data_IF_865123990008
#
_entry.id   IF_865123990008
#
_cell.length_a   1.000
_cell.length_b   1.000
_cell.length_c   1.000
_cell.angle_alpha   90.00
_cell.angle_beta   90.00
_cell.angle_gamma   90.00
#
_symmetry.space_group_name_H-M   'P 1'
#
loop_
_entity.id
_entity.type
_entity.pdbx_description
1 polymer ?
#
# COMPACT_ATOMS: atom_id res chain seq x y z
N UNK A 1 -0.99 -17.78 -15.82
CA UNK A 1 -0.25 -16.47 -15.95
C UNK A 1 -1.45 -15.34 -16.10
N UNK A 2 -2.04 -15.41 -16.72
CA UNK A 2 -3.64 -14.22 -17.16
C UNK A 2 -3.76 -14.10 -15.77
N UNK A 3 -4.55 -15.62 -14.93
CA UNK A 3 -4.81 -15.43 -13.76
C UNK A 3 -4.54 -14.33 -12.69
N UNK A 4 -3.24 -14.62 -12.24
CA UNK A 4 -2.28 -14.32 -11.67
C UNK A 4 -2.32 -12.42 -11.61
N UNK A 5 -2.29 -12.27 -13.29
CA UNK A 5 -1.98 -10.80 -12.90
C UNK A 5 -3.62 -9.97 -13.02
N UNK A 6 -4.68 -10.40 -13.51
CA UNK A 6 -6.22 -10.11 -13.30
C UNK A 6 -6.26 -10.43 -11.70
N UNK A 7 -6.26 -11.30 -11.33
CA UNK A 7 -6.05 -11.24 -9.47
C UNK A 7 -5.30 -9.59 -9.33
N UNK A 8 -4.09 -9.61 -9.29
CA UNK A 8 -3.25 -8.51 -9.10
C UNK A 8 -4.08 -6.93 -9.73
N UNK A 9 -4.48 -6.97 -10.57
CA UNK A 9 -5.66 -5.87 -11.09
C UNK A 9 -6.70 -5.22 -10.22
N UNK A 10 -7.41 -7.00 -10.05
CA UNK A 10 -8.70 -6.71 -9.20
C UNK A 10 -7.97 -6.01 -7.63
N UNK A 11 -6.98 -6.69 -7.20
CA UNK A 11 -6.84 -5.93 -6.00
C UNK A 11 -6.38 -4.37 -6.18
N UNK A 12 -5.72 -4.24 -6.87
CA UNK A 12 -5.19 -2.59 -7.12
C UNK A 12 -6.73 -2.21 -7.26
N UNK A 13 -7.75 -2.55 -8.15
CA UNK A 13 -8.62 -1.92 -8.08
C UNK A 13 -9.68 -1.30 -6.50
N UNK A 14 -9.53 -2.92 -5.44
CA UNK A 14 -10.00 -2.74 -4.90
C UNK A 14 -9.09 -1.74 -3.39
N UNK A 15 -8.05 -1.40 -3.64
CA UNK A 15 -7.10 -0.46 -2.91
C UNK A 15 -7.33 0.56 -3.06
N UNK A 16 -8.18 1.26 -4.43
CA UNK A 16 -8.67 2.53 -4.95
C UNK A 16 -9.86 2.82 -3.79
N UNK A 17 -11.01 1.91 -4.62
CA UNK A 17 -12.07 1.82 -4.29
C UNK A 17 -12.26 2.12 -2.81
N UNK A 18 -11.66 1.27 -1.81
CA UNK A 18 -12.04 1.72 -0.55
C UNK A 18 -11.49 3.39 0.17
N UNK A 19 -10.34 3.63 -0.21
CA UNK A 19 -10.73 4.79 -0.17
C UNK A 19 -11.39 6.13 -0.51
N UNK A 20 -11.52 5.54 -1.90
CA UNK A 20 -12.56 6.41 -2.44
C UNK A 20 -13.79 6.69 -1.97
N UNK A 21 -14.07 5.14 -1.30
CA UNK A 21 -15.78 5.32 -0.63
C UNK A 21 -15.50 5.92 0.44
N UNK A 22 -14.69 6.71 1.36
CA UNK A 22 -14.28 7.05 2.56
C UNK A 22 -14.55 8.73 2.13
N UNK A 23 -14.14 9.29 0.35
CA UNK A 23 -14.43 10.56 -0.29
C UNK A 23 -15.73 11.02 -0.05
N UNK A 24 -16.72 9.78 -1.25
CA UNK A 24 -17.91 9.90 -1.78
C UNK A 24 -18.48 9.53 -0.24
N UNK A 25 -18.24 9.00 0.85
CA UNK A 25 -19.41 8.79 1.82
C UNK A 25 -19.16 8.61 3.07
N UNK A 26 -18.61 9.89 3.54
CA UNK A 26 -17.72 10.15 4.62
C UNK A 26 -18.39 9.13 6.39
N UNK A 27 -19.52 9.95 6.59
CA UNK A 27 -20.01 9.44 7.53
C UNK A 27 -19.78 7.39 8.20
N UNK A 28 -20.45 6.63 6.77
CA UNK A 28 -20.42 4.89 7.04
C UNK A 28 -18.83 4.70 7.12
N UNK A 29 -17.97 5.23 6.55
CA UNK A 29 -16.32 5.26 6.39
C UNK A 29 -15.89 5.53 7.89
N UNK A 30 -16.26 6.56 8.97
CA UNK A 30 -16.04 6.99 10.42
C UNK A 30 -15.94 5.17 10.88
N UNK A 31 -16.63 4.50 10.62
CA UNK A 31 -17.13 2.99 11.33
C UNK A 31 -15.28 2.40 11.03
N UNK A 32 -14.96 2.27 9.60
CA UNK A 32 -13.81 1.74 9.45
C UNK A 32 -12.77 2.43 9.97
N UNK A 33 -12.69 3.70 10.05
CA UNK A 33 -11.72 4.70 10.67
C UNK A 33 -11.60 4.87 12.08
N UNK A 34 -12.72 4.10 13.12
CA UNK A 34 -12.75 3.41 14.24
C UNK A 34 -12.01 2.65 14.68
N UNK A 35 -12.31 1.43 13.50
CA UNK A 35 -11.44 0.47 14.23
C UNK A 35 -9.90 0.13 14.10
N UNK A 36 -9.36 1.43 13.89
CA UNK A 36 -8.17 1.98 13.42
C UNK A 36 -7.43 2.72 14.83
N UNK A 37 -8.20 4.16 14.48
CA UNK A 37 -8.22 5.09 15.36
C UNK A 37 -9.61 4.95 16.51
N UNK A 38 -9.64 4.19 17.91
CA UNK A 38 -10.82 4.15 18.62
C UNK A 38 -11.21 5.50 19.44
N UNK A 39 -10.10 6.30 19.43
CA UNK A 39 -9.65 7.41 20.50
C UNK A 39 -10.75 8.72 19.58
N UNK A 40 -10.93 8.48 18.42
CA UNK A 40 -11.66 9.35 17.31
C UNK A 40 -13.14 9.54 17.37
N UNK A 41 -13.91 9.84 18.29
CA UNK A 41 -15.48 9.46 18.00
C UNK A 41 -16.41 10.98 17.50
N UNK A 42 -15.26 12.56 17.48
CA UNK A 42 -15.96 13.35 17.33
C UNK A 42 -15.13 13.97 16.24
N UNK A 43 -15.06 13.25 15.07
CA UNK A 43 -14.48 13.56 13.83
C UNK A 43 -15.39 14.60 12.80
N UNK A 44 -15.54 15.90 12.72
CA UNK A 44 -15.74 16.19 11.16
C UNK A 44 -15.78 15.74 9.90
N UNK A 45 -16.44 15.77 9.04
CA UNK A 45 -16.59 15.21 7.50
C UNK A 45 -15.69 15.72 7.01
N UNK A 46 -14.78 16.89 6.36
CA UNK A 46 -13.93 17.36 6.16
C UNK A 46 -12.24 15.82 7.16
N UNK A 47 -12.12 16.17 8.23
CA UNK A 47 -11.39 15.61 8.91
C UNK A 47 -11.62 13.95 8.17
N UNK A 48 -12.30 13.07 8.20
CA UNK A 48 -13.01 11.70 7.67
C UNK A 48 -12.07 12.15 5.94
N UNK A 49 -12.65 13.03 5.54
CA UNK A 49 -12.17 13.14 3.83
C UNK A 49 -10.56 13.62 3.57
N UNK A 50 -10.20 13.81 5.17
CA UNK A 50 -8.38 14.48 4.51
C UNK A 50 -7.90 12.83 4.96
N UNK A 51 -8.18 11.94 5.85
CA UNK A 51 -7.63 10.78 6.49
C UNK A 51 -7.90 9.67 5.17
N UNK A 52 -9.20 9.63 4.63
CA UNK A 52 -9.54 9.02 3.33
C UNK A 52 -8.43 9.39 2.40
N UNK A 53 -8.24 10.57 1.88
CA UNK A 53 -6.93 11.15 1.02
C UNK A 53 -5.89 10.88 1.13
N UNK A 54 -4.82 10.90 2.88
CA UNK A 54 -4.29 10.38 2.60
C UNK A 54 -4.19 8.83 2.51
N UNK A 55 -5.06 8.01 3.11
CA UNK A 55 -4.89 6.44 2.74
C UNK A 55 -5.36 6.30 1.16
N UNK A 56 -5.34 7.13 0.13
CA UNK A 56 -5.58 6.80 -1.29
C UNK A 56 -4.59 7.15 -1.62
N UNK A 57 -3.56 7.81 -1.34
CA UNK A 57 -2.27 8.01 -1.70
C UNK A 57 -1.18 6.95 -1.32
N UNK A 58 -1.46 6.45 -0.10
CA UNK A 58 -0.48 5.30 0.38
C UNK A 58 -0.95 4.34 -0.44
N UNK A 59 -2.39 4.40 -0.63
CA UNK A 59 -3.03 2.69 -1.93
C UNK A 59 -2.41 2.66 -3.06
N UNK A 60 -2.17 4.25 -3.54
CA UNK A 60 -1.30 4.31 -4.87
C UNK A 60 -0.15 3.55 -5.22
N UNK A 61 0.65 4.07 -3.95
CA UNK A 61 2.16 3.49 -3.75
C UNK A 61 1.89 1.58 -4.07
N UNK A 62 0.83 1.61 -3.30
CA UNK A 62 0.70 -0.44 -3.36
C UNK A 62 0.04 -1.03 -4.20
N UNK A 63 -0.95 0.07 -4.86
CA UNK A 63 -1.28 -0.12 -6.23
C UNK A 63 -0.36 -0.14 -7.32
N UNK A 64 0.51 0.69 -7.41
CA UNK A 64 1.71 0.40 -8.40
C UNK A 64 2.84 -0.66 -8.23
N UNK A 65 2.63 -1.29 -7.14
CA UNK A 65 3.60 -2.37 -6.81
C UNK A 65 2.95 -3.80 -7.48
N UNK A 66 1.51 -3.53 -7.43
CA UNK A 66 0.58 -4.55 -8.46
C UNK A 66 0.45 -4.47 -9.68
N UNK A 67 0.58 -3.32 -9.73
CA UNK A 67 0.54 -3.19 -11.04
C UNK A 67 1.58 -3.62 -12.03
N UNK A 68 2.68 -3.61 -11.21
CA UNK A 68 4.15 -3.74 -12.06
C UNK A 68 4.36 -5.07 -11.56
N UNK A 69 4.17 -5.60 -10.54
CA UNK A 69 4.44 -7.10 -11.07
C UNK A 69 3.13 -7.83 -12.25
N UNK A 70 2.12 -6.73 -12.47
CA UNK A 70 1.05 -8.03 -13.13
C UNK A 70 1.61 -7.83 -14.44
N UNK A 71 2.03 -6.64 -15.01
CA UNK A 71 2.97 -6.02 -16.12
C UNK A 71 4.25 -7.08 -16.34
N UNK A 72 4.81 -7.41 -15.18
CA UNK A 72 5.65 -8.22 -15.09
C UNK A 72 5.35 -9.83 -15.48
N UNK A 73 4.61 -9.66 -15.02
CA UNK A 73 4.04 -11.65 -15.05
C UNK A 73 3.58 -11.53 -16.65
N UNK A 74 3.06 -10.66 -16.88
CA UNK A 74 2.45 -10.31 -18.90
C UNK A 74 3.69 -10.44 -19.19
N UNK A 75 4.86 -9.74 -19.02
CA UNK A 75 6.09 -9.84 -19.96
C UNK A 75 7.27 -9.85 -19.02
N UNK A 76 7.73 -11.38 -18.89
CA UNK A 76 8.80 -11.52 -17.68
C UNK A 76 9.94 -10.88 -18.28
N UNK A 77 10.31 -10.22 -20.02
CA UNK A 77 11.69 -10.53 -19.76
C UNK A 77 11.91 -8.74 -19.69
N UNK A 78 11.39 -7.95 -18.99
CA UNK A 78 11.61 -6.50 -18.28
C UNK A 78 11.74 -6.47 -16.69
N UNK A 79 13.11 -6.79 -16.49
CA UNK A 79 13.11 -7.06 -14.97
C UNK A 79 13.56 -6.19 -14.17
N UNK A 80 13.42 -4.53 -14.89
CA UNK A 80 13.18 -3.13 -14.34
C UNK A 80 11.74 -3.39 -14.01
N UNK A 81 10.69 -4.03 -14.11
CA UNK A 81 9.38 -3.72 -13.48
C UNK A 81 9.34 -4.40 -12.45
N UNK A 82 9.43 -5.75 -11.93
CA UNK A 82 10.32 -6.59 -10.87
C UNK A 82 10.73 -5.80 -9.69
N UNK A 83 11.70 -4.84 -10.62
CA UNK A 83 12.72 -4.60 -9.10
C UNK A 83 11.97 -2.90 -8.64
N UNK A 84 11.09 -2.84 -9.45
CA UNK A 84 10.96 -1.10 -9.03
C UNK A 84 9.89 -1.84 -8.26
N UNK A 85 8.83 -3.06 -8.38
CA UNK A 85 7.96 -3.70 -7.55
C UNK A 85 8.59 -3.69 -5.74
N UNK A 86 9.91 -4.68 -6.62
CA UNK A 86 10.53 -5.73 -5.02
C UNK A 86 10.57 -3.76 -3.98
N UNK A 87 11.56 -2.83 -4.67
CA UNK A 87 12.11 -1.74 -3.90
C UNK A 87 10.85 -0.73 -3.25
N UNK A 88 10.36 -0.55 -4.10
CA UNK A 88 8.84 -0.39 -3.21
C UNK A 88 8.53 -0.95 -2.73
N UNK A 89 8.03 -2.29 -2.63
CA UNK A 89 7.43 -2.94 -1.50
C UNK A 89 8.21 -2.86 -0.05
N UNK A 90 9.73 -2.75 0.31
CA UNK A 90 10.51 -2.98 0.65
C UNK A 90 10.52 -1.61 1.68
N UNK A 91 10.64 -0.49 1.18
CA UNK A 91 10.41 0.86 1.69
C UNK A 91 8.59 0.89 1.87
N UNK A 92 7.97 0.54 1.55
CA UNK A 92 6.15 0.41 1.53
C UNK A 92 6.37 0.87 3.48
N UNK A 93 6.14 0.02 4.15
CA UNK A 93 6.49 0.39 5.60
C UNK A 93 6.26 1.51 6.09
N UNK A 94 7.25 2.04 5.49
CA UNK A 94 7.60 3.52 5.95
C UNK A 94 6.36 4.69 5.71
N UNK A 95 6.33 4.58 4.52
CA UNK A 95 5.47 4.93 3.49
C UNK A 95 3.74 4.42 4.37
N UNK A 96 3.36 3.62 4.78
CA UNK A 96 2.13 3.60 5.66
C UNK A 96 2.57 3.97 7.08
N UNK A 97 3.50 4.05 7.62
CA UNK A 97 3.75 4.78 9.14
C UNK A 97 3.70 6.26 9.26
N UNK A 98 3.97 6.84 8.10
CA UNK A 98 3.87 8.02 7.56
C UNK A 98 1.95 8.33 7.10
N UNK A 99 1.90 7.90 6.36
CA UNK A 99 0.42 8.11 6.34
C UNK A 99 -0.51 7.67 7.83
N UNK A 100 -0.06 6.46 8.42
CA UNK A 100 -0.58 6.34 9.27
C UNK A 100 -0.67 7.45 10.49
N UNK A 101 0.68 7.96 10.70
CA UNK A 101 0.99 9.43 11.48
C UNK A 101 0.06 10.54 10.92
N UNK A 102 0.06 10.81 10.06
CA UNK A 102 -0.81 11.67 9.46
C UNK A 102 -2.39 11.86 9.68
N UNK A 103 -2.73 10.30 8.99
CA UNK A 103 -4.36 10.16 9.53
C UNK A 103 -4.80 10.43 10.84
N UNK A 104 -3.78 10.08 11.80
CA UNK A 104 -3.93 9.81 13.50
C UNK A 104 -3.93 11.76 12.91
N UNK A 105 -2.76 12.13 13.22
CA UNK A 105 -3.45 13.67 13.24
C UNK A 105 -4.21 14.58 12.93
N UNK A 106 -5.00 13.88 11.03
CA UNK A 106 -5.63 15.02 10.77
C UNK A 106 -7.22 14.61 11.76
N UNK A 107 -6.98 13.15 12.10
CA UNK A 107 -8.44 13.27 13.04
C UNK A 107 -8.50 13.42 14.33
N UNK A 108 -7.36 13.26 14.95
CA UNK A 108 -7.05 13.76 16.75
C UNK A 108 -7.13 14.61 16.85
N UNK A 109 -7.48 16.10 16.23
CA UNK A 109 -6.97 17.09 16.17
C UNK A 109 -7.59 17.90 17.20
N UNK A 110 -8.79 17.17 17.81
CA UNK A 110 -9.47 17.96 18.99
C UNK A 110 -8.92 17.34 19.91
N UNK A 111 -8.03 16.13 19.96
CA UNK A 111 -7.58 15.65 21.51
C UNK A 111 -6.87 16.48 21.77
N UNK A 112 -6.25 16.88 23.40
CA UNK A 112 -5.28 17.39 24.10
C UNK A 112 -3.84 16.73 23.53
N UNK A 113 -4.49 15.25 23.50
CA UNK A 113 -2.76 14.13 23.83
C UNK A 113 -3.14 13.02 22.44
N UNK A 114 -2.77 12.90 21.14
CA UNK A 114 -3.06 11.54 20.02
C UNK A 114 -2.62 10.69 20.82
N UNK A 115 -3.16 9.67 21.38
CA UNK A 115 -2.37 8.59 21.61
C UNK A 115 -1.58 7.87 19.75
N UNK A 116 -0.38 7.61 19.53
CA UNK A 116 -0.30 7.41 18.46
C UNK A 116 0.79 5.99 18.95
N UNK A 117 0.11 5.31 18.59
CA UNK A 117 0.51 3.41 18.68
C UNK A 117 1.00 3.64 17.46
N UNK A 118 2.23 3.84 17.11
CA UNK A 118 3.56 3.33 15.92
C UNK A 118 3.87 2.09 16.09
N UNK A 119 3.41 1.09 15.54
CA UNK A 119 3.89 -0.51 15.43
C UNK A 119 4.40 -0.55 14.38
N UNK A 120 5.39 -1.39 14.63
CA UNK A 120 5.84 -2.39 13.46
C UNK A 120 5.21 -3.61 13.29
N UNK A 121 4.19 -4.05 12.64
CA UNK A 121 3.79 -4.90 12.46
C UNK A 121 4.23 -6.03 11.59
N UNK A 122 3.67 -7.62 11.86
CA UNK A 122 3.81 -8.63 11.07
C UNK A 122 3.67 -8.24 9.56
N UNK A 123 2.13 -7.57 8.92
CA UNK A 123 2.48 -6.76 8.27
C UNK A 123 3.75 -6.32 7.36
N UNK A 124 4.22 -5.30 8.15
CA UNK A 124 5.07 -4.32 7.50
C UNK A 124 6.03 -5.09 7.17
N UNK A 125 6.86 -6.16 8.29
CA UNK A 125 8.01 -6.95 8.05
C UNK A 125 7.61 -8.29 6.56
N UNK A 126 6.71 -8.75 6.37
CA UNK A 126 5.74 -9.45 5.63
C UNK A 126 6.22 -8.67 4.18
N UNK A 127 5.96 -7.40 3.82
CA UNK A 127 6.25 -6.38 2.71
C UNK A 127 7.63 -6.39 2.14
N UNK A 128 8.05 -6.19 3.76
CA UNK A 128 9.78 -6.23 3.40
C UNK A 128 10.43 -7.58 2.95
N UNK A 129 9.72 -8.82 3.66
CA UNK A 129 10.75 -9.73 3.22
C UNK A 129 9.87 -10.49 1.96
N UNK A 130 8.64 -10.25 1.34
CA UNK A 130 8.41 -10.05 0.19
C UNK A 130 9.18 -9.02 -0.83
N UNK A 131 9.71 -8.08 -0.42
CA UNK A 131 9.98 -7.01 -1.22
C UNK A 131 12.07 -7.60 -1.76
N UNK A 132 12.58 -8.36 -0.53
CA UNK A 132 13.81 -9.23 -0.63
C UNK A 132 13.67 -10.17 -1.60
N UNK A 133 12.50 -11.27 -1.06
CA UNK A 133 12.67 -12.14 -2.34
C UNK A 133 12.45 -11.99 -3.71
N UNK A 134 11.19 -10.88 -3.71
CA UNK A 134 11.21 -10.69 -5.38
C UNK A 134 12.69 -10.01 -6.00
N UNK A 135 13.63 -9.27 -5.26
CA UNK A 135 14.67 -8.76 -5.97
C UNK A 135 15.84 -10.31 -5.81
N UNK A 136 15.23 -11.53 -5.38
CA UNK A 136 16.37 -12.51 -5.50
C UNK A 136 15.87 -13.01 -6.69
N UNK A 137 14.46 -13.18 -6.89
CA UNK A 137 13.79 -13.71 -7.84
C UNK A 137 14.36 -12.78 -9.31
N UNK A 138 14.35 -11.31 -9.17
CA UNK A 138 14.82 -10.66 -10.23
C UNK A 138 16.77 -10.76 -10.87
N UNK A 139 17.39 -10.88 -9.83
CA UNK A 139 18.85 -11.51 -9.78
C UNK A 139 18.84 -12.12 -10.44
N UNK A 140 18.56 -13.44 -9.90
CA UNK A 140 18.68 -15.47 -10.51
C UNK A 140 18.26 -14.46 -11.79
N UNK A 141 16.69 -14.58 -12.52
CA UNK A 141 16.49 -14.47 -13.81
C UNK A 141 17.41 -13.29 -14.59
N UNK A 142 17.78 -12.35 -14.18
CA UNK A 142 18.95 -11.46 -14.87
C UNK A 142 20.23 -12.14 -15.44
N UNK A 143 20.41 -13.00 -14.19
CA UNK A 143 21.74 -14.09 -14.71
C UNK A 143 21.22 -14.83 -15.63
N UNK A 144 20.31 -15.66 -15.62
CA UNK A 144 20.00 -16.72 -17.21
C UNK A 144 19.91 -16.34 -18.03
N UNK A 145 19.32 -15.05 -18.14
CA UNK A 145 18.79 -14.06 -19.57
C UNK A 145 20.27 -13.42 -20.04
N UNK A 146 21.15 -13.47 -19.32
CA UNK A 146 22.50 -13.19 -19.68
C UNK A 146 23.63 -13.96 -20.18
N UNK A 147 23.39 -15.34 -19.73
CA UNK A 147 24.40 -16.61 -20.03
C UNK A 147 23.62 -17.21 -20.98
N UNK A 148 22.40 -16.79 -21.62
CA UNK A 148 21.17 -17.19 -23.29
C UNK A 148 21.62 -16.68 -24.25
N UNK A 149 22.79 -15.72 -24.26
CA UNK A 149 23.01 -14.53 -25.06
C UNK A 149 24.27 -14.80 -25.32
N UNK A 150 25.25 -15.37 -24.52
CA UNK A 150 26.60 -15.92 -24.57
C UNK A 150 26.93 -16.91 -25.81
#
# INVERSE_FOLDING_TARGET
MKITSTILIMACAALIIYPLWGLLSPEPYLHELLEEFPSVNKTSVNQIKLAALIQLVENVILASVFINLARYIQTPTKPALLKFAACTLMIYPLFAMISHFFMAMALSQHLKQPLLHIELSANSLFYMVMGVALLGINKAQSATFNNQND
#
